data_IF_089312522453
#
_entry.id   IF_089312522453
#
_cell.length_a   1.000
_cell.length_b   1.000
_cell.length_c   1.000
_cell.angle_alpha   90.00
_cell.angle_beta   90.00
_cell.angle_gamma   90.00
#
_symmetry.space_group_name_H-M   'P 1'
#
loop_
_entity.id
_entity.type
_entity.pdbx_description
1 polymer ?
2 non-polymer ?
3 non-polymer ?
4 water ?
#
# COMPACT_ATOMS: atom_id res chain seq x y z
N UNK A 2 -6.06 -6.34 -31.11
CA UNK A 2 -7.29 -6.94 -30.48
C UNK A 2 -7.46 -8.47 -30.67
N UNK A 3 -6.42 -9.16 -31.15
CA UNK A 3 -6.53 -10.59 -31.49
C UNK A 3 -5.96 -11.56 -30.43
N UNK A 4 -6.44 -12.80 -30.46
CA UNK A 4 -6.12 -13.82 -29.43
C UNK A 4 -4.65 -14.18 -29.23
N UNK A 5 -4.25 -14.37 -27.97
CA UNK A 5 -2.90 -14.82 -27.58
C UNK A 5 -2.99 -16.02 -26.61
N UNK A 6 -1.98 -16.91 -26.60
CA UNK A 6 -1.89 -17.99 -25.60
C UNK A 6 -1.62 -17.40 -24.22
N UNK A 7 -0.63 -16.52 -24.16
CA UNK A 7 -0.22 -15.92 -22.89
C UNK A 7 -1.19 -14.83 -22.40
N UNK A 8 -1.20 -14.65 -21.07
CA UNK A 8 -1.89 -13.54 -20.44
C UNK A 8 -0.82 -12.49 -20.16
N UNK A 9 -1.04 -11.26 -20.62
CA UNK A 9 -0.01 -10.25 -20.55
C UNK A 9 -0.30 -9.27 -19.41
N UNK A 10 0.60 -9.21 -18.44
CA UNK A 10 0.43 -8.31 -17.29
C UNK A 10 1.58 -7.29 -17.32
N UNK A 11 1.23 -6.03 -17.58
CA UNK A 11 2.19 -4.94 -17.47
C UNK A 11 2.26 -4.41 -16.04
N UNK A 12 3.48 -4.33 -15.51
CA UNK A 12 3.74 -3.89 -14.14
C UNK A 12 4.72 -2.76 -14.14
N UNK A 13 4.28 -1.65 -13.58
CA UNK A 13 5.17 -0.51 -13.35
C UNK A 13 5.34 -0.24 -11.84
N UNK A 14 6.59 -0.34 -11.38
CA UNK A 14 6.89 -0.21 -9.96
C UNK A 14 8.10 0.68 -9.81
N UNK A 15 8.34 1.13 -8.58
CA UNK A 15 9.42 2.06 -8.34
C UNK A 15 10.63 1.33 -7.75
N UNK A 16 11.61 1.03 -8.61
CA UNK A 16 12.79 0.31 -8.16
C UNK A 16 14.06 1.20 -8.10
N UNK A 17 13.91 2.48 -8.44
CA UNK A 17 15.01 3.46 -8.25
C UNK A 17 14.44 4.74 -7.64
N UNK A 18 15.28 5.56 -7.01
CA UNK A 18 14.85 6.85 -6.45
C UNK A 18 14.35 6.74 -5.00
N UNK A 19 13.76 7.82 -4.45
CA UNK A 19 13.26 7.83 -3.06
C UNK A 19 12.38 6.62 -2.63
N UNK A 20 11.57 6.08 -3.54
CA UNK A 20 10.60 5.04 -3.18
C UNK A 20 11.01 3.64 -3.60
N UNK A 21 12.29 3.43 -3.86
CA UNK A 21 12.80 2.09 -4.21
C UNK A 21 12.54 1.06 -3.10
N UNK A 22 12.49 1.52 -1.85
CA UNK A 22 12.17 0.66 -0.70
C UNK A 22 10.78 0.00 -0.83
N UNK A 23 9.85 0.65 -1.55
CA UNK A 23 8.54 0.08 -1.78
C UNK A 23 8.50 -0.83 -3.04
N UNK A 24 9.11 -0.39 -4.15
CA UNK A 24 8.99 -1.12 -5.42
C UNK A 24 9.87 -2.37 -5.46
N UNK A 25 11.02 -2.31 -4.81
CA UNK A 25 11.92 -3.45 -4.85
C UNK A 25 11.28 -4.74 -4.31
N UNK A 26 10.66 -4.69 -3.09
CA UNK A 26 9.99 -5.91 -2.60
C UNK A 26 8.77 -6.28 -3.44
N UNK A 27 8.07 -5.30 -4.00
CA UNK A 27 7.01 -5.62 -4.94
C UNK A 27 7.50 -6.40 -6.17
N UNK A 28 8.63 -6.01 -6.75
CA UNK A 28 9.22 -6.75 -7.86
C UNK A 28 9.76 -8.09 -7.36
N UNK A 29 10.41 -8.11 -6.20
CA UNK A 29 10.95 -9.38 -5.69
C UNK A 29 9.84 -10.42 -5.47
N UNK A 30 8.68 -9.97 -5.01
CA UNK A 30 7.59 -10.90 -4.65
C UNK A 30 7.02 -11.62 -5.90
N UNK A 31 7.21 -11.00 -7.08
CA UNK A 31 6.80 -11.58 -8.36
C UNK A 31 7.45 -12.90 -8.63
N UNK A 32 8.60 -13.20 -8.01
CA UNK A 32 9.19 -14.54 -8.12
C UNK A 32 8.32 -15.65 -7.50
N UNK A 33 7.36 -15.28 -6.64
CA UNK A 33 6.58 -16.26 -5.90
C UNK A 33 5.10 -16.31 -6.29
N UNK A 34 4.71 -15.60 -7.35
CA UNK A 34 3.31 -15.68 -7.82
C UNK A 34 3.15 -16.75 -8.93
N UNK A 35 1.90 -17.11 -9.22
CA UNK A 35 1.56 -18.07 -10.27
C UNK A 35 2.16 -17.70 -11.62
N UNK A 36 2.69 -18.70 -12.31
CA UNK A 36 3.30 -18.50 -13.62
C UNK A 36 2.35 -18.90 -14.75
N UNK A 37 1.21 -19.46 -14.36
CA UNK A 37 0.24 -19.99 -15.30
C UNK A 37 -1.11 -19.91 -14.57
N UNK A 38 -2.14 -19.43 -15.25
CA UNK A 38 -3.50 -19.42 -14.70
C UNK A 38 -4.48 -19.97 -15.75
N UNK A 39 -5.27 -20.97 -15.37
CA UNK A 39 -6.21 -21.63 -16.28
C UNK A 39 -5.60 -22.25 -17.51
N UNK A 40 -4.35 -22.70 -17.44
CA UNK A 40 -3.67 -23.26 -18.59
C UNK A 40 -2.82 -22.25 -19.35
N UNK A 41 -3.10 -20.97 -19.15
CA UNK A 41 -2.37 -19.92 -19.84
C UNK A 41 -1.15 -19.42 -19.10
N UNK A 42 0.01 -19.36 -19.78
CA UNK A 42 1.23 -18.77 -19.21
C UNK A 42 0.99 -17.29 -18.91
N UNK A 43 1.53 -16.79 -17.79
CA UNK A 43 1.52 -15.35 -17.51
C UNK A 43 2.79 -14.75 -18.07
N UNK A 44 2.67 -13.70 -18.87
CA UNK A 44 3.84 -12.98 -19.32
C UNK A 44 3.83 -11.61 -18.62
N UNK A 45 4.83 -11.37 -17.76
CA UNK A 45 4.89 -10.08 -17.05
C UNK A 45 5.90 -9.16 -17.70
N UNK A 46 5.53 -7.91 -17.94
CA UNK A 46 6.49 -6.91 -18.39
C UNK A 46 6.66 -5.94 -17.23
N UNK A 47 7.81 -6.03 -16.55
CA UNK A 47 8.06 -5.29 -15.29
C UNK A 47 8.96 -4.08 -15.57
N UNK A 48 8.45 -2.87 -15.35
CA UNK A 48 9.17 -1.66 -15.72
C UNK A 48 9.39 -0.84 -14.47
N UNK A 49 10.48 -0.06 -14.46
CA UNK A 49 10.71 0.90 -13.39
C UNK A 49 10.10 2.24 -13.81
N UNK A 50 9.48 2.94 -12.86
CA UNK A 50 8.99 4.31 -13.15
C UNK A 50 9.73 5.40 -12.33
N UNK A 51 10.66 4.96 -11.48
CA UNK A 51 11.35 5.88 -10.58
C UNK A 51 10.44 6.70 -9.66
N UNK A 52 9.18 6.29 -9.54
CA UNK A 52 8.19 7.02 -8.73
C UNK A 52 7.63 8.26 -9.41
N UNK A 53 8.00 8.49 -10.68
CA UNK A 53 7.69 9.71 -11.41
C UNK A 53 6.38 9.54 -12.20
N UNK A 54 5.37 10.42 -11.97
CA UNK A 54 4.11 10.32 -12.73
C UNK A 54 4.27 10.31 -14.27
N UNK A 55 5.23 11.04 -14.83
CA UNK A 55 5.40 11.06 -16.30
C UNK A 55 5.90 9.72 -16.80
N UNK A 56 6.91 9.17 -16.13
CA UNK A 56 7.40 7.85 -16.49
C UNK A 56 6.34 6.74 -16.34
N UNK A 57 5.57 6.78 -15.26
CA UNK A 57 4.53 5.82 -15.04
C UNK A 57 3.46 5.95 -16.13
N UNK A 58 3.11 7.19 -16.53
CA UNK A 58 2.24 7.41 -17.70
C UNK A 58 2.81 6.76 -18.97
N UNK A 59 4.12 6.95 -19.19
CA UNK A 59 4.78 6.43 -20.39
C UNK A 59 4.69 4.91 -20.38
N UNK A 60 5.00 4.32 -19.23
CA UNK A 60 4.92 2.85 -19.08
C UNK A 60 3.51 2.29 -19.30
N UNK A 61 2.50 2.94 -18.69
CA UNK A 61 1.11 2.45 -18.82
C UNK A 61 0.67 2.55 -20.28
N UNK A 62 1.07 3.63 -20.97
CA UNK A 62 0.68 3.79 -22.39
C UNK A 62 1.32 2.71 -23.27
N UNK A 63 2.60 2.40 -22.99
CA UNK A 63 3.30 1.29 -23.65
C UNK A 63 2.51 0.01 -23.44
N UNK A 64 2.06 -0.23 -22.21
CA UNK A 64 1.28 -1.44 -21.92
C UNK A 64 0.01 -1.49 -22.78
N UNK A 65 -0.57 -0.33 -23.07
CA UNK A 65 -1.76 -0.28 -23.93
C UNK A 65 -1.40 -0.49 -25.41
N UNK A 66 -0.45 0.28 -25.95
CA UNK A 66 -0.28 0.27 -27.41
C UNK A 66 0.76 -0.71 -27.92
N UNK A 67 1.74 -1.05 -27.09
CA UNK A 67 2.78 -1.95 -27.52
C UNK A 67 2.53 -3.36 -26.97
N UNK A 68 2.46 -3.50 -25.65
CA UNK A 68 2.34 -4.83 -25.03
C UNK A 68 0.93 -5.39 -25.16
N UNK A 69 -0.08 -4.52 -25.37
CA UNK A 69 -1.48 -4.92 -25.42
C UNK A 69 -1.84 -5.74 -24.17
N UNK A 70 -1.48 -5.22 -22.99
CA UNK A 70 -1.68 -5.97 -21.75
C UNK A 70 -3.16 -6.30 -21.49
N UNK A 71 -3.40 -7.49 -20.92
CA UNK A 71 -4.72 -7.86 -20.39
C UNK A 71 -5.02 -7.16 -19.05
N UNK A 72 -3.98 -6.98 -18.23
CA UNK A 72 -4.05 -6.30 -16.91
C UNK A 72 -2.80 -5.43 -16.74
N UNK A 73 -2.98 -4.30 -16.06
CA UNK A 73 -1.87 -3.42 -15.67
C UNK A 73 -1.84 -3.32 -14.14
N UNK A 74 -0.65 -3.30 -13.54
CA UNK A 74 -0.49 -3.22 -12.09
C UNK A 74 0.49 -2.12 -11.76
N UNK A 75 0.33 -1.46 -10.61
CA UNK A 75 1.30 -0.42 -10.19
C UNK A 75 0.55 0.84 -9.75
N UNK A 76 1.26 1.90 -9.38
CA UNK A 76 2.72 1.93 -9.18
C UNK A 76 2.94 1.67 -7.67
N UNK A 77 4.09 2.13 -7.14
CA UNK A 77 4.47 1.85 -5.75
C UNK A 77 4.10 2.95 -4.79
N UNK A 78 3.89 4.14 -5.35
CA UNK A 78 3.51 5.29 -4.54
C UNK A 78 2.35 6.00 -5.20
N UNK A 79 1.69 6.87 -4.46
CA UNK A 79 0.41 7.43 -4.91
C UNK A 79 0.47 8.28 -6.21
N UNK A 80 1.40 9.26 -6.31
CA UNK A 80 1.34 10.09 -7.56
C UNK A 80 1.46 9.33 -8.91
N UNK A 81 2.45 8.42 -9.08
CA UNK A 81 2.42 7.62 -10.31
C UNK A 81 1.23 6.65 -10.43
N UNK A 82 0.69 6.18 -9.29
CA UNK A 82 -0.50 5.31 -9.32
C UNK A 82 -1.73 6.06 -9.87
N UNK A 83 -1.91 7.30 -9.45
CA UNK A 83 -2.97 8.13 -10.08
C UNK A 83 -2.76 8.15 -11.59
N UNK A 84 -1.52 8.30 -12.02
CA UNK A 84 -1.26 8.42 -13.44
C UNK A 84 -1.61 7.10 -14.16
N UNK A 85 -1.25 5.96 -13.57
CA UNK A 85 -1.53 4.67 -14.22
C UNK A 85 -3.06 4.43 -14.29
N UNK A 86 -3.76 4.71 -13.20
CA UNK A 86 -5.20 4.54 -13.15
C UNK A 86 -5.86 5.44 -14.23
N UNK A 87 -5.38 6.66 -14.41
CA UNK A 87 -5.98 7.53 -15.43
C UNK A 87 -5.84 6.87 -16.82
N UNK A 88 -4.64 6.42 -17.16
CA UNK A 88 -4.38 5.74 -18.43
C UNK A 88 -5.27 4.47 -18.60
N UNK A 89 -5.26 3.59 -17.60
CA UNK A 89 -6.05 2.35 -17.64
C UNK A 89 -7.56 2.61 -17.83
N UNK A 90 -8.09 3.63 -17.15
CA UNK A 90 -9.50 4.00 -17.31
C UNK A 90 -9.84 4.60 -18.68
N UNK A 91 -8.94 5.40 -19.24
CA UNK A 91 -9.15 5.90 -20.61
C UNK A 91 -9.05 4.77 -21.62
N UNK A 92 -8.10 3.87 -21.42
CA UNK A 92 -7.85 2.82 -22.38
C UNK A 92 -8.74 1.60 -22.18
N UNK A 93 -9.48 1.55 -21.06
CA UNK A 93 -10.35 0.41 -20.71
C UNK A 93 -9.58 -0.89 -20.47
N UNK A 94 -8.59 -0.83 -19.60
CA UNK A 94 -7.80 -2.00 -19.23
C UNK A 94 -7.87 -2.17 -17.70
N UNK A 95 -8.12 -3.41 -17.22
CA UNK A 95 -8.16 -3.64 -15.77
C UNK A 95 -6.85 -3.26 -15.10
N UNK A 96 -6.95 -2.57 -13.98
CA UNK A 96 -5.78 -2.01 -13.28
C UNK A 96 -5.82 -2.36 -11.81
N UNK A 97 -4.75 -2.99 -11.31
CA UNK A 97 -4.61 -3.26 -9.87
C UNK A 97 -3.57 -2.31 -9.30
N UNK A 98 -4.04 -1.35 -8.50
CA UNK A 98 -3.17 -0.37 -7.87
C UNK A 98 -2.33 -0.98 -6.76
N UNK A 99 -1.03 -0.69 -6.73
CA UNK A 99 -0.19 -1.20 -5.62
C UNK A 99 0.11 -0.13 -4.56
N UNK A 100 -0.49 1.05 -4.69
CA UNK A 100 -0.37 2.13 -3.74
C UNK A 100 -1.78 2.68 -3.53
N UNK A 101 -2.05 3.32 -2.36
CA UNK A 101 -3.37 3.93 -2.17
C UNK A 101 -3.64 4.99 -3.25
N UNK A 102 -4.89 5.25 -3.59
CA UNK A 102 -5.17 6.46 -4.36
C UNK A 102 -6.58 6.94 -4.19
N UNK A 103 -6.82 8.24 -4.46
CA UNK A 103 -8.19 8.72 -4.48
C UNK A 103 -8.92 8.12 -5.68
N UNK A 104 -9.84 7.18 -5.42
CA UNK A 104 -10.64 6.58 -6.49
C UNK A 104 -11.84 7.47 -6.70
N UNK A 105 -11.77 8.37 -7.69
CA UNK A 105 -12.90 9.20 -8.07
C UNK A 105 -13.78 8.45 -9.08
N UNK A 106 -15.01 8.96 -9.41
CA UNK A 106 -15.83 8.32 -10.46
C UNK A 106 -15.08 8.02 -11.77
N UNK A 107 -14.15 8.90 -12.16
CA UNK A 107 -13.34 8.75 -13.40
C UNK A 107 -12.37 7.55 -13.33
N UNK A 108 -12.04 7.12 -12.12
CA UNK A 108 -11.07 6.04 -11.95
C UNK A 108 -11.67 4.70 -11.52
N UNK A 109 -12.96 4.74 -11.17
CA UNK A 109 -13.60 3.60 -10.48
C UNK A 109 -13.90 2.36 -11.35
N UNK A 110 -14.20 2.59 -12.63
CA UNK A 110 -14.60 1.48 -13.50
C UNK A 110 -13.50 0.41 -13.71
N UNK A 111 -12.26 0.85 -13.93
CA UNK A 111 -11.16 -0.06 -14.35
C UNK A 111 -10.12 -0.35 -13.33
N UNK A 112 -10.15 0.38 -12.19
CA UNK A 112 -9.10 0.22 -11.15
C UNK A 112 -9.65 -0.42 -9.87
N UNK A 113 -8.93 -1.39 -9.30
CA UNK A 113 -9.15 -1.79 -7.89
C UNK A 113 -7.81 -1.57 -7.13
N UNK A 114 -7.86 -1.54 -5.78
CA UNK A 114 -6.71 -1.07 -4.98
C UNK A 114 -6.30 -2.14 -3.96
N UNK A 115 -5.03 -2.51 -3.95
CA UNK A 115 -4.61 -3.54 -3.01
C UNK A 115 -4.39 -2.93 -1.59
N UNK A 116 -3.58 -1.82 -1.48
CA UNK A 116 -3.36 -1.27 -0.14
C UNK A 116 -4.65 -0.85 0.60
N UNK A 117 -4.63 -0.96 1.94
CA UNK A 117 -5.79 -0.58 2.79
C UNK A 117 -6.20 0.88 2.62
N UNK A 118 -7.52 1.19 2.55
CA UNK A 118 -7.90 2.59 2.44
C UNK A 118 -7.47 3.34 3.69
N UNK A 119 -7.07 4.59 3.51
CA UNK A 119 -6.53 5.41 4.60
C UNK A 119 -7.46 5.42 5.85
N UNK A 120 -8.78 5.69 5.68
CA UNK A 120 -9.64 5.70 6.88
C UNK A 120 -9.67 4.39 7.71
N UNK A 121 -9.49 3.24 7.06
CA UNK A 121 -9.38 1.97 7.81
C UNK A 121 -8.14 1.97 8.71
N UNK A 122 -7.01 2.48 8.20
CA UNK A 122 -5.77 2.56 8.98
C UNK A 122 -5.82 3.67 10.02
N UNK A 123 -6.40 4.81 9.64
CA UNK A 123 -6.57 5.92 10.56
C UNK A 123 -7.34 5.50 11.79
N UNK A 124 -8.46 4.77 11.60
CA UNK A 124 -9.29 4.36 12.74
C UNK A 124 -8.45 3.71 13.86
N UNK A 125 -7.60 2.74 13.51
CA UNK A 125 -6.84 2.07 14.57
C UNK A 125 -5.84 3.02 15.24
N UNK A 126 -5.29 3.97 14.49
CA UNK A 126 -4.33 4.88 15.07
C UNK A 126 -5.02 5.85 16.02
N UNK A 127 -6.17 6.40 15.61
CA UNK A 127 -6.90 7.35 16.45
C UNK A 127 -7.48 6.69 17.69
N UNK A 128 -7.86 5.41 17.60
CA UNK A 128 -8.37 4.68 18.75
C UNK A 128 -7.26 4.41 19.79
N UNK A 129 -6.04 4.20 19.31
CA UNK A 129 -4.88 4.06 20.21
C UNK A 129 -4.53 5.39 20.89
N UNK A 130 -4.54 6.48 20.12
CA UNK A 130 -4.40 7.82 20.69
C UNK A 130 -5.39 8.09 21.83
N UNK A 131 -6.67 7.88 21.56
CA UNK A 131 -7.74 8.09 22.55
C UNK A 131 -7.54 7.25 23.80
N UNK A 132 -7.14 5.99 23.62
CA UNK A 132 -6.89 5.08 24.73
C UNK A 132 -5.68 5.51 25.57
N UNK A 133 -4.80 6.32 24.96
CA UNK A 133 -3.57 6.75 25.62
C UNK A 133 -3.54 8.24 25.99
N UNK A 134 -4.71 8.81 26.24
CA UNK A 134 -4.83 10.20 26.65
C UNK A 134 -4.20 11.22 25.74
N UNK A 135 -4.23 10.99 24.44
CA UNK A 135 -3.74 11.98 23.49
C UNK A 135 -4.90 12.87 23.09
N UNK A 136 -4.69 14.17 23.09
CA UNK A 136 -5.75 15.13 22.77
C UNK A 136 -5.33 16.00 21.60
N UNK A 137 -4.15 16.62 21.73
CA UNK A 137 -3.57 17.46 20.67
C UNK A 137 -2.65 16.63 19.77
N UNK A 138 -2.69 16.92 18.47
CA UNK A 138 -1.92 16.14 17.48
C UNK A 138 -1.28 17.11 16.52
N UNK A 139 -0.03 16.87 16.22
CA UNK A 139 0.66 17.54 15.13
C UNK A 139 0.81 16.60 13.91
N UNK A 140 0.84 17.19 12.72
CA UNK A 140 0.99 16.39 11.49
C UNK A 140 2.17 16.81 10.65
N UNK A 141 2.90 15.84 10.12
CA UNK A 141 3.92 16.16 9.11
C UNK A 141 3.83 15.10 8.00
N UNK A 142 3.50 15.54 6.77
CA UNK A 142 3.36 14.58 5.64
C UNK A 142 3.79 15.17 4.31
N UNK A 143 3.80 14.34 3.26
CA UNK A 143 4.16 14.79 1.90
C UNK A 143 3.24 15.93 1.43
N UNK A 144 3.78 16.88 0.68
CA UNK A 144 2.96 17.89 0.01
C UNK A 144 2.42 17.35 -1.33
N UNK A 145 1.78 16.19 -1.28
CA UNK A 145 1.09 15.64 -2.44
C UNK A 145 -0.14 14.83 -1.99
N UNK A 146 -0.79 14.15 -2.93
CA UNK A 146 -2.04 13.49 -2.67
C UNK A 146 -1.97 12.43 -1.56
N UNK A 147 -0.84 11.74 -1.37
CA UNK A 147 -0.77 10.81 -0.21
C UNK A 147 -0.80 11.58 1.14
N UNK A 148 -0.04 12.67 1.19
CA UNK A 148 -0.03 13.50 2.39
C UNK A 148 -1.39 14.13 2.62
N UNK A 149 -2.08 14.52 1.54
CA UNK A 149 -3.44 15.08 1.62
C UNK A 149 -4.45 14.04 2.15
N UNK A 150 -4.40 12.81 1.64
CA UNK A 150 -5.31 11.75 2.08
C UNK A 150 -5.24 11.56 3.60
N UNK A 151 -4.02 11.49 4.13
CA UNK A 151 -3.84 11.30 5.58
C UNK A 151 -4.27 12.48 6.43
N UNK A 152 -3.93 13.71 6.01
CA UNK A 152 -4.27 14.89 6.78
C UNK A 152 -5.79 15.08 6.73
N UNK A 153 -6.35 14.83 5.56
CA UNK A 153 -7.79 14.83 5.42
C UNK A 153 -8.47 13.85 6.37
N UNK A 154 -7.90 12.65 6.53
CA UNK A 154 -8.47 11.65 7.43
C UNK A 154 -8.32 12.09 8.89
N UNK A 155 -7.16 12.65 9.21
CA UNK A 155 -6.91 13.20 10.56
C UNK A 155 -7.91 14.31 10.91
N UNK A 156 -8.13 15.22 9.97
CA UNK A 156 -9.08 16.30 10.18
C UNK A 156 -10.51 15.74 10.33
N UNK A 157 -10.89 14.78 9.49
CA UNK A 157 -12.27 14.28 9.48
C UNK A 157 -12.55 13.21 10.56
N UNK A 158 -11.96 12.04 10.42
CA UNK A 158 -12.14 10.96 11.39
C UNK A 158 -11.52 11.30 12.75
N UNK A 159 -10.27 11.80 12.72
CA UNK A 159 -9.52 12.13 13.93
C UNK A 159 -10.23 13.11 14.86
N UNK A 160 -10.58 14.27 14.32
CA UNK A 160 -11.29 15.27 15.10
C UNK A 160 -12.66 14.80 15.57
N UNK A 161 -13.36 14.01 14.75
CA UNK A 161 -14.67 13.48 15.14
C UNK A 161 -14.55 12.60 16.38
N UNK A 162 -13.35 12.07 16.61
CA UNK A 162 -13.08 11.25 17.80
C UNK A 162 -12.54 12.04 18.99
N UNK A 163 -12.55 13.38 18.92
CA UNK A 163 -12.12 14.22 20.04
C UNK A 163 -10.74 14.86 19.95
N UNK A 164 -9.87 14.34 19.09
CA UNK A 164 -8.55 14.91 18.84
C UNK A 164 -8.60 16.36 18.32
N UNK A 165 -7.52 17.10 18.58
CA UNK A 165 -7.37 18.48 18.16
C UNK A 165 -6.05 18.64 17.40
N UNK A 166 -6.13 19.01 16.14
CA UNK A 166 -4.91 19.20 15.35
C UNK A 166 -4.32 20.55 15.72
N UNK A 167 -3.09 20.57 16.21
CA UNK A 167 -2.53 21.85 16.61
C UNK A 167 -1.43 22.34 15.68
N UNK A 168 -1.02 21.53 14.69
CA UNK A 168 0.07 21.91 13.76
C UNK A 168 0.02 21.07 12.51
N UNK A 169 0.22 21.70 11.36
CA UNK A 169 0.32 20.96 10.11
C UNK A 169 1.58 21.38 9.35
N UNK A 170 2.47 20.42 9.10
CA UNK A 170 3.66 20.67 8.29
C UNK A 170 3.72 19.71 7.10
N UNK A 171 4.32 20.18 6.00
CA UNK A 171 4.54 19.35 4.81
C UNK A 171 5.99 19.32 4.37
N UNK A 172 6.40 18.21 3.74
CA UNK A 172 7.68 18.14 3.03
C UNK A 172 7.56 17.37 1.71
N UNK A 173 8.56 17.52 0.85
CA UNK A 173 8.60 16.87 -0.45
C UNK A 173 9.40 15.56 -0.34
N UNK A 174 9.00 14.59 -1.16
CA UNK A 174 9.61 13.26 -1.18
C UNK A 174 11.15 13.22 -1.29
N UNK A 175 11.77 14.11 -2.09
CA UNK A 175 13.24 14.03 -2.18
C UNK A 175 14.00 14.85 -1.12
N UNK A 176 13.29 15.56 -0.24
CA UNK A 176 13.95 16.43 0.75
C UNK A 176 14.86 15.63 1.67
N UNK A 177 16.01 16.21 2.02
CA UNK A 177 16.96 15.52 2.90
C UNK A 177 16.89 16.08 4.30
N UNK A 178 16.21 17.21 4.43
CA UNK A 178 16.04 17.86 5.72
C UNK A 178 14.60 18.31 5.93
N UNK A 179 14.13 18.16 7.17
CA UNK A 179 12.83 18.68 7.60
C UNK A 179 13.02 19.54 8.87
N UNK A 180 14.21 20.13 8.99
CA UNK A 180 14.57 21.00 10.15
C UNK A 180 13.51 22.05 10.48
N UNK A 181 13.15 22.89 9.50
CA UNK A 181 12.18 23.99 9.71
C UNK A 181 10.83 23.51 10.20
N UNK A 182 10.34 22.43 9.60
CA UNK A 182 9.02 21.89 9.94
C UNK A 182 9.09 21.25 11.33
N UNK A 183 10.18 20.54 11.61
CA UNK A 183 10.28 19.89 12.92
C UNK A 183 10.36 20.93 14.04
N UNK A 184 11.05 22.04 13.80
CA UNK A 184 11.11 23.12 14.81
C UNK A 184 9.73 23.66 15.12
N UNK A 185 8.88 23.80 14.09
CA UNK A 185 7.50 24.22 14.32
C UNK A 185 6.69 23.18 15.08
N UNK A 186 6.89 21.89 14.79
CA UNK A 186 6.16 20.84 15.54
C UNK A 186 6.58 20.84 17.01
N UNK A 187 7.87 21.01 17.28
CA UNK A 187 8.32 20.96 18.68
C UNK A 187 7.74 22.16 19.44
N UNK A 188 7.79 23.33 18.80
CA UNK A 188 7.18 24.55 19.34
C UNK A 188 5.70 24.43 19.66
N UNK A 189 4.93 23.73 18.82
CA UNK A 189 3.48 23.54 19.08
C UNK A 189 3.24 22.55 20.23
N UNK A 190 4.22 21.69 20.49
CA UNK A 190 4.16 20.72 21.58
C UNK A 190 2.86 19.89 21.69
N UNK A 191 2.47 19.22 20.58
CA UNK A 191 1.34 18.31 20.63
C UNK A 191 1.67 17.07 21.49
N UNK A 192 0.61 16.47 22.02
CA UNK A 192 0.65 15.22 22.74
C UNK A 192 1.24 14.12 21.85
N UNK A 193 0.87 14.13 20.56
CA UNK A 193 1.34 13.12 19.61
C UNK A 193 1.58 13.73 18.24
N UNK A 194 2.46 13.10 17.45
CA UNK A 194 2.65 13.49 16.02
C UNK A 194 2.32 12.29 15.11
N UNK A 195 1.50 12.58 14.09
CA UNK A 195 1.28 11.65 12.97
C UNK A 195 2.15 12.04 11.77
N UNK A 196 2.91 11.06 11.26
CA UNK A 196 3.75 11.25 10.07
C UNK A 196 3.02 10.62 8.86
N UNK A 197 2.74 11.41 7.82
CA UNK A 197 2.15 10.87 6.55
C UNK A 197 3.20 10.71 5.44
N UNK A 198 3.91 9.57 5.45
CA UNK A 198 5.00 9.38 4.48
C UNK A 198 5.16 7.88 4.29
N UNK A 199 6.26 7.45 3.67
CA UNK A 199 6.42 6.02 3.37
C UNK A 199 7.88 5.67 3.22
N UNK A 200 8.17 4.37 3.27
CA UNK A 200 9.51 3.81 3.06
C UNK A 200 10.58 4.49 3.87
N UNK A 201 11.72 4.78 3.24
CA UNK A 201 12.83 5.40 3.99
C UNK A 201 12.56 6.87 4.34
N UNK A 202 11.80 7.57 3.51
CA UNK A 202 11.43 8.94 3.86
C UNK A 202 10.60 9.10 5.16
N UNK A 203 9.85 8.06 5.56
CA UNK A 203 9.09 8.13 6.80
C UNK A 203 10.06 8.19 8.00
N UNK A 204 11.29 7.70 7.82
CA UNK A 204 12.27 7.72 8.91
C UNK A 204 12.86 9.12 9.11
N UNK A 205 12.70 10.00 8.12
CA UNK A 205 13.28 11.34 8.19
C UNK A 205 12.67 12.21 9.31
N UNK A 206 11.32 12.41 9.33
CA UNK A 206 10.73 13.08 10.47
C UNK A 206 10.93 12.30 11.81
N UNK A 207 10.92 10.96 11.74
CA UNK A 207 11.16 10.12 12.92
C UNK A 207 12.46 10.53 13.61
N UNK A 208 13.57 10.51 12.88
CA UNK A 208 14.88 10.80 13.47
C UNK A 208 14.94 12.29 13.84
N UNK A 209 14.45 13.15 12.93
CA UNK A 209 14.51 14.59 13.12
C UNK A 209 13.79 15.07 14.37
N UNK A 210 12.56 14.62 14.59
CA UNK A 210 11.84 14.87 15.86
C UNK A 210 12.58 14.38 17.13
N UNK A 211 13.06 13.14 17.12
CA UNK A 211 13.84 12.65 18.27
C UNK A 211 15.11 13.49 18.50
N UNK A 212 15.80 13.85 17.43
CA UNK A 212 17.03 14.65 17.54
C UNK A 212 16.80 16.03 18.12
N UNK A 213 15.66 16.65 17.80
CA UNK A 213 15.35 17.99 18.28
C UNK A 213 14.69 17.97 19.65
N UNK A 214 14.65 16.80 20.32
CA UNK A 214 14.10 16.72 21.69
C UNK A 214 12.58 16.52 21.88
N UNK A 215 11.86 16.14 20.84
CA UNK A 215 10.44 15.76 20.98
C UNK A 215 10.40 14.36 21.54
N UNK A 216 9.67 14.20 22.65
CA UNK A 216 9.62 12.91 23.34
C UNK A 216 8.24 12.25 23.30
N UNK A 217 7.25 12.98 22.77
CA UNK A 217 5.86 12.49 22.61
C UNK A 217 5.74 11.27 21.71
N UNK A 218 4.58 10.62 21.75
CA UNK A 218 4.26 9.56 20.80
C UNK A 218 4.27 9.99 19.33
N UNK A 219 4.90 9.14 18.52
CA UNK A 219 4.89 9.28 17.07
C UNK A 219 4.20 8.10 16.44
N UNK A 220 3.30 8.45 15.52
CA UNK A 220 2.44 7.50 14.79
C UNK A 220 2.82 7.53 13.31
N UNK A 221 2.94 6.33 12.72
CA UNK A 221 3.29 6.17 11.32
C UNK A 221 2.19 5.43 10.58
N UNK A 222 2.14 5.62 9.24
CA UNK A 222 1.13 5.02 8.39
C UNK A 222 1.65 3.69 7.86
N UNK A 223 0.78 2.96 7.15
CA UNK A 223 1.14 1.67 6.55
C UNK A 223 2.15 1.74 5.40
N UNK A 224 2.35 2.95 4.85
CA UNK A 224 3.49 3.21 3.94
C UNK A 224 4.89 2.97 4.52
N UNK A 225 5.01 2.97 5.85
CA UNK A 225 6.29 2.77 6.54
C UNK A 225 6.58 1.30 6.92
N UNK A 226 5.68 0.37 6.63
CA UNK A 226 5.78 -0.99 7.19
C UNK A 226 6.72 -1.95 6.44
N UNK A 227 8.03 -1.76 6.62
CA UNK A 227 9.00 -2.75 6.19
C UNK A 227 10.25 -2.55 7.06
N UNK A 228 11.21 -3.46 6.91
CA UNK A 228 12.47 -3.40 7.65
C UNK A 228 13.27 -2.14 7.37
N UNK A 229 13.07 -1.52 6.21
CA UNK A 229 13.85 -0.33 5.83
C UNK A 229 13.61 0.85 6.77
N UNK A 230 12.37 0.99 7.24
CA UNK A 230 12.08 2.07 8.18
C UNK A 230 12.95 1.92 9.43
N UNK A 231 13.02 0.70 9.97
CA UNK A 231 13.78 0.51 11.20
C UNK A 231 15.27 0.68 10.95
N UNK A 232 15.75 0.19 9.80
CA UNK A 232 17.18 0.29 9.43
C UNK A 232 17.62 1.75 9.35
N UNK A 233 16.79 2.62 8.78
CA UNK A 233 17.16 4.05 8.67
C UNK A 233 16.90 4.83 9.94
N UNK A 234 15.76 4.58 10.61
CA UNK A 234 15.41 5.34 11.81
C UNK A 234 16.26 4.97 12.99
N UNK A 235 16.70 3.71 13.03
CA UNK A 235 17.46 3.20 14.16
C UNK A 235 16.71 3.36 15.48
N UNK A 236 17.43 3.86 16.47
CA UNK A 236 16.93 4.06 17.83
C UNK A 236 15.68 4.95 17.87
N UNK A 237 15.60 5.91 16.95
CA UNK A 237 14.46 6.82 16.91
C UNK A 237 13.12 6.14 16.56
N UNK A 238 13.17 4.92 16.04
CA UNK A 238 11.94 4.12 15.81
C UNK A 238 11.36 3.49 17.07
N UNK A 239 12.11 3.42 18.17
CA UNK A 239 11.59 2.74 19.39
C UNK A 239 10.27 3.34 19.84
N UNK A 240 9.31 2.46 20.16
CA UNK A 240 8.02 2.88 20.69
C UNK A 240 7.10 3.53 19.66
N UNK A 241 7.48 3.54 18.38
CA UNK A 241 6.60 4.12 17.33
C UNK A 241 5.31 3.30 17.27
N UNK A 242 4.19 3.94 16.94
CA UNK A 242 2.96 3.16 16.65
C UNK A 242 2.74 3.17 15.16
N UNK A 243 2.43 2.03 14.59
CA UNK A 243 2.31 1.98 13.11
C UNK A 243 1.20 1.09 12.62
N UNK A 244 0.27 1.64 11.81
CA UNK A 244 -0.75 0.83 11.10
C UNK A 244 -0.09 -0.10 10.06
N UNK A 245 -0.59 -1.30 9.91
CA UNK A 245 -0.04 -2.22 8.93
C UNK A 245 -1.07 -3.32 8.56
N UNK A 246 -0.87 -3.96 7.41
CA UNK A 246 -1.66 -5.13 7.03
C UNK A 246 -1.23 -6.33 7.83
N UNK A 247 -2.06 -7.39 7.81
CA UNK A 247 -1.85 -8.60 8.60
C UNK A 247 -0.68 -9.45 8.13
N UNK A 248 -0.15 -9.15 6.94
CA UNK A 248 1.01 -9.89 6.41
C UNK A 248 2.26 -9.73 7.27
N UNK A 249 2.33 -8.67 8.09
CA UNK A 249 3.44 -8.54 9.01
C UNK A 249 3.41 -9.60 10.15
N UNK A 250 2.23 -10.18 10.43
CA UNK A 250 2.09 -11.22 11.49
C UNK A 250 1.14 -12.42 11.19
N UNK A 251 1.44 -13.23 10.14
CA UNK A 251 0.61 -14.41 9.95
C UNK A 251 0.66 -15.38 11.13
N UNK A 252 1.82 -15.49 11.79
CA UNK A 252 1.98 -16.44 12.89
C UNK A 252 0.97 -16.18 14.03
N UNK A 253 0.66 -14.91 14.26
CA UNK A 253 -0.25 -14.49 15.32
C UNK A 253 -1.71 -14.63 15.02
N UNK A 254 -2.07 -14.82 13.75
CA UNK A 254 -3.50 -14.96 13.38
C UNK A 254 -4.13 -16.28 13.78
N UNK A 255 -5.45 -16.28 13.94
CA UNK A 255 -6.17 -17.54 14.15
C UNK A 255 -5.99 -18.47 12.96
N UNK A 256 -5.84 -19.77 13.23
CA UNK A 256 -5.81 -20.79 12.18
C UNK A 256 -6.97 -20.67 11.18
N UNK A 257 -8.07 -20.09 11.66
CA UNK A 257 -9.28 -19.85 10.92
C UNK A 257 -9.25 -18.64 10.00
N UNK A 258 -8.35 -17.70 10.25
CA UNK A 258 -8.30 -16.47 9.46
C UNK A 258 -7.96 -16.78 7.98
N UNK A 259 -8.78 -16.24 7.08
CA UNK A 259 -8.56 -16.44 5.64
C UNK A 259 -7.21 -15.89 5.17
N UNK A 260 -6.65 -14.92 5.91
CA UNK A 260 -5.39 -14.21 5.53
C UNK A 260 -4.18 -15.01 5.95
N UNK A 261 -4.37 -16.01 6.79
CA UNK A 261 -3.24 -16.69 7.39
C UNK A 261 -2.43 -17.50 6.37
N UNK A 262 -3.07 -18.44 5.69
CA UNK A 262 -2.42 -19.27 4.66
C UNK A 262 -1.64 -18.46 3.57
N UNK A 263 -2.27 -17.43 2.96
CA UNK A 263 -1.55 -16.62 1.98
C UNK A 263 -0.33 -15.89 2.54
N UNK A 264 -0.48 -15.30 3.74
CA UNK A 264 0.62 -14.65 4.45
C UNK A 264 1.76 -15.62 4.77
N UNK A 265 1.43 -16.80 5.27
CA UNK A 265 2.47 -17.81 5.56
C UNK A 265 3.17 -18.25 4.27
N UNK A 266 2.39 -18.43 3.18
CA UNK A 266 2.93 -18.82 1.90
C UNK A 266 3.95 -17.79 1.37
N UNK A 267 3.56 -16.52 1.32
CA UNK A 267 4.41 -15.46 0.80
C UNK A 267 5.63 -15.31 1.67
N UNK A 268 5.46 -15.18 2.99
CA UNK A 268 6.57 -14.90 3.89
C UNK A 268 7.55 -16.05 3.95
N UNK A 269 7.05 -17.29 3.95
CA UNK A 269 7.93 -18.46 3.92
C UNK A 269 8.86 -18.35 2.71
N UNK A 270 8.29 -18.11 1.54
CA UNK A 270 9.10 -18.02 0.34
C UNK A 270 9.99 -16.78 0.34
N UNK A 271 9.41 -15.60 0.56
CA UNK A 271 10.17 -14.34 0.55
C UNK A 271 11.34 -14.43 1.55
N UNK A 272 11.06 -14.80 2.79
CA UNK A 272 12.07 -14.70 3.81
C UNK A 272 13.09 -15.84 3.71
N UNK A 273 12.73 -16.91 3.03
CA UNK A 273 13.73 -17.97 2.76
C UNK A 273 14.78 -17.38 1.83
N UNK A 274 14.32 -16.71 0.78
CA UNK A 274 15.27 -16.04 -0.11
C UNK A 274 16.01 -14.83 0.47
N UNK A 275 15.27 -13.97 1.18
CA UNK A 275 15.78 -12.64 1.54
C UNK A 275 16.14 -12.45 3.02
N UNK A 276 15.97 -13.50 3.83
CA UNK A 276 16.36 -13.49 5.25
C UNK A 276 15.24 -13.22 6.26
N UNK A 277 15.48 -13.55 7.54
CA UNK A 277 14.41 -13.41 8.53
C UNK A 277 13.94 -11.96 8.66
N UNK A 278 12.64 -11.79 8.85
CA UNK A 278 12.03 -10.46 8.99
C UNK A 278 12.19 -9.56 7.77
N UNK A 279 12.45 -10.13 6.60
CA UNK A 279 12.43 -9.31 5.38
C UNK A 279 11.01 -9.11 4.82
N UNK A 280 10.03 -9.80 5.40
CA UNK A 280 8.60 -9.54 5.11
C UNK A 280 8.29 -8.02 4.99
N UNK A 281 7.36 -7.64 4.13
CA UNK A 281 6.92 -6.25 4.07
C UNK A 281 5.47 -6.11 3.66
N UNK A 282 4.89 -4.98 4.03
CA UNK A 282 3.62 -4.54 3.55
C UNK A 282 3.60 -4.66 2.02
N UNK A 283 4.72 -4.29 1.40
CA UNK A 283 4.73 -3.99 -0.05
C UNK A 283 4.79 -5.27 -0.86
N UNK A 284 5.63 -6.20 -0.43
CA UNK A 284 5.62 -7.54 -0.99
C UNK A 284 4.20 -8.16 -0.93
N UNK A 285 3.50 -7.97 0.20
CA UNK A 285 2.09 -8.39 0.31
C UNK A 285 1.18 -7.93 -0.84
N UNK A 286 1.30 -6.66 -1.23
CA UNK A 286 0.45 -6.13 -2.31
C UNK A 286 0.66 -6.76 -3.68
N UNK A 287 1.91 -6.97 -4.10
CA UNK A 287 2.04 -7.54 -5.42
C UNK A 287 1.66 -9.02 -5.45
N UNK A 288 1.97 -9.73 -4.36
CA UNK A 288 1.52 -11.10 -4.20
C UNK A 288 -0.02 -11.18 -4.20
N UNK A 289 -0.67 -10.26 -3.49
CA UNK A 289 -2.13 -10.31 -3.44
C UNK A 289 -2.79 -9.97 -4.79
N UNK A 290 -2.17 -9.07 -5.55
CA UNK A 290 -2.61 -8.80 -6.93
C UNK A 290 -2.75 -10.10 -7.75
N UNK A 291 -1.80 -11.01 -7.57
CA UNK A 291 -1.89 -12.30 -8.22
C UNK A 291 -2.90 -13.25 -7.62
N UNK A 292 -3.16 -13.16 -6.31
CA UNK A 292 -4.26 -13.91 -5.66
C UNK A 292 -5.59 -13.51 -6.29
N UNK A 293 -5.80 -12.20 -6.46
CA UNK A 293 -6.98 -11.72 -7.16
C UNK A 293 -7.06 -12.31 -8.58
N UNK A 294 -5.97 -12.24 -9.35
CA UNK A 294 -6.00 -12.80 -10.72
C UNK A 294 -6.27 -14.31 -10.75
N UNK A 295 -5.69 -15.07 -9.82
CA UNK A 295 -6.07 -16.49 -9.70
C UNK A 295 -7.60 -16.72 -9.58
N UNK A 296 -8.31 -15.82 -8.92
CA UNK A 296 -9.77 -15.92 -8.80
C UNK A 296 -10.49 -15.40 -10.04
N UNK A 297 -10.08 -14.26 -10.58
CA UNK A 297 -10.94 -13.65 -11.61
C UNK A 297 -10.67 -14.16 -13.02
N UNK A 298 -9.42 -14.54 -13.28
CA UNK A 298 -9.05 -14.99 -14.62
C UNK A 298 -9.79 -16.27 -15.10
N UNK A 299 -9.84 -17.35 -14.27
CA UNK A 299 -10.58 -18.53 -14.76
C UNK A 299 -12.06 -18.22 -15.08
N UNK A 300 -12.65 -17.30 -14.32
CA UNK A 300 -13.99 -16.81 -14.66
C UNK A 300 -14.04 -16.10 -16.03
N UNK A 301 -13.14 -15.14 -16.23
CA UNK A 301 -13.07 -14.41 -17.50
C UNK A 301 -12.84 -15.34 -18.70
N UNK A 302 -11.98 -16.35 -18.52
CA UNK A 302 -11.71 -17.36 -19.56
C UNK A 302 -12.97 -18.12 -20.03
N UNK A 303 -14.03 -18.08 -19.24
CA UNK A 303 -15.26 -18.70 -19.66
C UNK A 303 -15.95 -17.90 -20.76
N UNK A 304 -15.69 -16.62 -20.85
CA UNK A 304 -16.39 -15.88 -21.89
C UNK A 304 -15.48 -15.38 -22.99
N UNK A 305 -14.18 -15.25 -22.72
CA UNK A 305 -13.27 -14.72 -23.74
C UNK A 305 -11.82 -15.19 -23.61
N UNK A 306 -11.04 -14.96 -24.67
CA UNK A 306 -9.66 -15.40 -24.69
C UNK A 306 -8.73 -14.22 -24.47
N UNK A 307 -7.54 -14.49 -23.90
CA UNK A 307 -6.57 -13.45 -23.63
C UNK A 307 -6.22 -12.63 -24.88
N UNK A 308 -5.92 -11.36 -24.69
CA UNK A 308 -5.51 -10.49 -25.79
C UNK A 308 -6.66 -9.80 -26.46
N UNK A 309 -7.88 -10.00 -25.97
CA UNK A 309 -9.06 -9.37 -26.59
C UNK A 309 -9.70 -8.37 -25.65
N UNK A 310 -10.41 -7.36 -26.18
CA UNK A 310 -11.13 -6.42 -25.32
C UNK A 310 -12.24 -7.14 -24.52
N UNK A 311 -12.89 -8.14 -25.14
CA UNK A 311 -13.87 -8.99 -24.44
C UNK A 311 -13.28 -9.60 -23.16
N UNK A 312 -12.01 -10.02 -23.21
CA UNK A 312 -11.34 -10.56 -22.03
C UNK A 312 -11.12 -9.50 -20.96
N UNK A 313 -10.72 -8.30 -21.35
CA UNK A 313 -10.54 -7.25 -20.37
C UNK A 313 -11.89 -6.95 -19.70
N UNK A 314 -12.95 -6.87 -20.49
CA UNK A 314 -14.28 -6.64 -19.95
C UNK A 314 -14.74 -7.80 -19.02
N UNK A 315 -14.44 -9.04 -19.40
CA UNK A 315 -14.80 -10.20 -18.56
C UNK A 315 -14.03 -10.17 -17.22
N UNK A 316 -12.76 -9.75 -17.27
CA UNK A 316 -11.99 -9.52 -16.04
C UNK A 316 -12.68 -8.46 -15.17
N UNK A 317 -13.03 -7.31 -15.76
CA UNK A 317 -13.70 -6.27 -15.00
C UNK A 317 -14.99 -6.76 -14.33
N UNK A 318 -15.82 -7.49 -15.06
CA UNK A 318 -17.06 -8.02 -14.49
C UNK A 318 -16.78 -9.09 -13.40
N UNK A 319 -15.73 -9.90 -13.59
CA UNK A 319 -15.40 -10.92 -12.58
C UNK A 319 -14.95 -10.33 -11.24
N UNK A 320 -14.27 -9.17 -11.30
CA UNK A 320 -13.91 -8.45 -10.08
C UNK A 320 -15.15 -8.04 -9.25
N UNK A 321 -16.29 -7.86 -9.93
CA UNK A 321 -17.57 -7.58 -9.25
C UNK A 321 -18.27 -8.81 -8.67
N UNK A 322 -18.01 -9.99 -9.22
CA UNK A 322 -18.77 -11.19 -8.84
C UNK A 322 -17.94 -12.19 -8.02
N UNK A 323 -16.62 -12.13 -8.12
CA UNK A 323 -15.80 -13.04 -7.30
C UNK A 323 -15.58 -12.41 -5.93
N UNK A 324 -16.17 -13.00 -4.89
CA UNK A 324 -16.19 -12.38 -3.56
C UNK A 324 -15.29 -13.08 -2.55
N UNK A 325 -14.94 -12.36 -1.48
CA UNK A 325 -14.17 -12.89 -0.38
C UNK A 325 -12.87 -13.49 -0.92
N UNK A 326 -12.11 -12.69 -1.65
CA UNK A 326 -10.83 -13.17 -2.21
C UNK A 326 -9.80 -13.18 -1.09
N UNK A 327 -9.41 -14.37 -0.67
CA UNK A 327 -8.45 -14.53 0.43
C UNK A 327 -7.04 -14.11 -0.03
N UNK A 328 -6.40 -13.17 0.68
CA UNK A 328 -5.02 -12.74 0.35
C UNK A 328 -4.24 -12.46 1.62
N UNK A 329 -2.94 -12.16 1.46
CA UNK A 329 -2.03 -12.02 2.62
C UNK A 329 -2.38 -10.75 3.46
N UNK A 330 -2.97 -9.75 2.78
CA UNK A 330 -3.24 -8.47 3.41
C UNK A 330 -4.69 -8.23 3.80
N UNK A 331 -5.57 -9.19 3.49
CA UNK A 331 -6.98 -8.98 3.78
C UNK A 331 -7.81 -9.87 2.89
N UNK A 332 -9.13 -9.70 2.96
CA UNK A 332 -10.11 -10.50 2.20
C UNK A 332 -10.89 -9.52 1.31
N UNK A 333 -10.76 -9.68 0.02
CA UNK A 333 -11.27 -8.65 -0.92
C UNK A 333 -12.62 -8.98 -1.53
N UNK A 334 -13.55 -8.00 -1.49
CA UNK A 334 -14.83 -8.07 -2.22
C UNK A 334 -15.09 -6.68 -2.80
N UNK A 335 -15.07 -6.54 -4.11
CA UNK A 335 -15.20 -5.19 -4.70
C UNK A 335 -16.62 -4.98 -5.17
N UNK A 336 -17.08 -3.71 -5.25
CA UNK A 336 -18.34 -3.42 -5.90
C UNK A 336 -18.15 -2.31 -6.92
N UNK A 337 -19.21 -1.88 -7.59
CA UNK A 337 -19.03 -0.76 -8.51
C UNK A 337 -18.50 0.50 -7.83
N UNK A 338 -18.83 0.66 -6.56
CA UNK A 338 -18.47 1.87 -5.83
C UNK A 338 -17.38 1.64 -4.78
N UNK A 339 -17.17 0.40 -4.35
CA UNK A 339 -16.08 0.13 -3.41
C UNK A 339 -14.95 -0.58 -4.14
N UNK A 340 -13.87 0.18 -4.41
CA UNK A 340 -12.76 -0.34 -5.20
C UNK A 340 -11.59 -0.76 -4.36
N UNK A 341 -11.75 -0.70 -3.03
CA UNK A 341 -10.73 -1.22 -2.14
C UNK A 341 -11.20 -2.58 -1.62
N UNK A 342 -12.47 -2.67 -1.20
CA UNK A 342 -13.08 -3.95 -0.91
C UNK A 342 -12.62 -4.62 0.36
N UNK A 343 -12.11 -3.85 1.33
CA UNK A 343 -11.50 -4.46 2.52
C UNK A 343 -12.27 -4.16 3.80
N UNK A 344 -12.06 -4.98 4.82
CA UNK A 344 -12.71 -4.75 6.12
C UNK A 344 -11.68 -4.86 7.30
N UNK A 345 -12.17 -5.06 8.52
CA UNK A 345 -11.36 -5.09 9.73
C UNK A 345 -10.26 -6.14 9.71
N UNK A 346 -10.44 -7.16 8.87
CA UNK A 346 -9.45 -8.24 8.75
C UNK A 346 -8.15 -7.79 8.05
N UNK A 347 -8.13 -6.58 7.50
CA UNK A 347 -6.98 -6.12 6.70
C UNK A 347 -6.05 -5.19 7.50
N UNK A 348 -6.21 -5.13 8.83
CA UNK A 348 -5.33 -4.25 9.61
C UNK A 348 -4.94 -4.72 10.99
N UNK A 349 -3.69 -4.44 11.35
CA UNK A 349 -3.18 -4.59 12.71
C UNK A 349 -2.39 -3.33 13.12
N UNK A 350 -1.97 -3.29 14.38
CA UNK A 350 -1.16 -2.20 14.91
C UNK A 350 0.16 -2.75 15.39
N UNK A 351 1.25 -2.12 14.93
CA UNK A 351 2.61 -2.56 15.30
C UNK A 351 3.31 -1.49 16.13
N UNK A 352 4.29 -1.92 16.93
CA UNK A 352 5.21 -0.99 17.52
C UNK A 352 6.60 -1.55 17.25
N UNK A 353 7.63 -0.86 17.75
CA UNK A 353 9.00 -1.30 17.56
C UNK A 353 9.64 -1.37 18.92
N UNK A 354 10.23 -2.52 19.23
CA UNK A 354 10.97 -2.72 20.48
C UNK A 354 12.27 -3.39 20.12
N UNK A 355 13.37 -2.78 20.58
CA UNK A 355 14.73 -3.28 20.30
C UNK A 355 14.98 -3.61 18.82
N UNK A 356 14.56 -2.73 17.92
CA UNK A 356 14.76 -2.91 16.52
C UNK A 356 13.89 -3.96 15.83
N UNK A 357 12.82 -4.44 16.48
CA UNK A 357 11.94 -5.48 15.91
C UNK A 357 10.50 -4.98 15.91
N UNK A 358 9.72 -5.34 14.90
CA UNK A 358 8.28 -5.04 14.93
C UNK A 358 7.56 -5.95 15.93
N UNK A 359 6.65 -5.39 16.71
CA UNK A 359 5.95 -6.16 17.73
C UNK A 359 4.49 -5.81 17.58
N UNK A 360 3.60 -6.81 17.65
CA UNK A 360 2.19 -6.49 17.50
C UNK A 360 1.65 -5.87 18.80
N UNK A 361 0.78 -4.89 18.67
CA UNK A 361 0.12 -4.21 19.80
C UNK A 361 -1.32 -4.76 19.91
N UNK A 362 -1.59 -5.47 21.00
CA UNK A 362 -2.90 -6.09 21.23
C UNK A 362 -3.81 -5.28 22.15
X LIG B 1 1.14 5.36 -1.45
X LIG B 1 2.47 2.13 -0.46
X LIG B 1 1.81 0.97 -0.07
X LIG B 1 0.94 1.01 1.01
X LIG B 1 0.70 2.18 1.71
X LIG B 1 1.37 3.34 1.31
X LIG B 1 2.25 3.31 0.22
X LIG B 1 0.30 -0.15 1.36
X LIG B 1 3.01 4.56 -0.20
X LIG B 1 2.25 5.59 -0.99
X LIG B 1 2.89 6.88 -1.23
X LIG B 1 2.27 7.77 -1.84
X LIG B 1 4.06 7.10 -0.81
X LIG C 1 2.92 7.00 -0.96
X LIG C 1 4.09 7.25 -0.57
X LIG C 1 2.15 5.86 -0.39
X LIG C 1 2.76 4.70 -0.19
X LIG C 1 2.04 3.54 0.38
X LIG C 1 2.26 2.31 -0.23
X LIG C 1 1.64 1.19 0.25
X LIG C 1 0.73 1.30 1.43
X LIG C 1 0.50 2.54 2.00
X LIG C 1 1.17 3.64 1.47
X LIG C 1 0.10 0.19 1.91
X LIG C 1 1.88 0.00 -0.36
X LIG C 1 2.36 7.70 -1.83
#
# INVERSE_FOLDING_TARGET
SNAETNEITVGITVTTTGPAAALGIPERNALEFVAKEIGGHPIKMIVLDDGGDPTAATTNARRFVTESKADVIMGSSVTPPTVAVSNVANEAQVPHIALAPLPVTPERAKWSVVMPQPIPIMGKVLYEHMKKNNIKTVGYIGYSDSYGDLWFNDLKKQGEAMGLKIVAEERFARPDTSVAGQVLKLVAANPDAILVGASGTAAALPQTALRERGYNGLIYQTHGAASMDFIRIAGKSAEGVLMASGPVMDPEGQNDSALTKKPGLELNTAYETKYGPNSRSQFAGHSFDAFKVLERVIPVALKTAKPGTQEFREAIRKALLTEKDIAASQGVYSFTETDRYGLDDRSRILLTVKNGKYVIVK
ENO O4 C9 C8 C7 C6 C5 C4 O3 C3 C2 C1 O2 O1
DHC C1 O1 C2 C3 C1' C2' C3' C4' C5' C6' O4' O3' O2
#
